data_IF_901126625057
#
_entry.id   IF_901126625057
#
_cell.length_a   1.000
_cell.length_b   1.000
_cell.length_c   1.000
_cell.angle_alpha   90.00
_cell.angle_beta   90.00
_cell.angle_gamma   90.00
#
_symmetry.space_group_name_H-M   'P 1'
#
loop_
_entity.id
_entity.type
_entity.pdbx_description
1 polymer ?
#
# COMPACT_ATOMS: atom_id res chain seq x y z
N UNK A 1 40.38 -22.48 -47.30
CA UNK A 1 39.79 -23.08 -45.95
C UNK A 1 38.65 -22.18 -45.91
N UNK A 2 37.46 -22.48 -45.81
CA UNK A 2 36.09 -21.46 -46.60
C UNK A 2 35.40 -21.67 -45.07
N UNK A 3 35.11 -20.44 -44.12
CA UNK A 3 34.17 -19.62 -43.27
C UNK A 3 32.96 -20.58 -42.25
N UNK A 4 33.00 -20.25 -41.20
CA UNK A 4 32.01 -20.20 -40.47
C UNK A 4 32.00 -21.17 -39.28
N UNK A 5 31.65 -20.50 -38.11
CA UNK A 5 30.15 -19.65 -37.82
C UNK A 5 29.75 -19.25 -36.25
N UNK A 6 30.69 -19.17 -36.04
CA UNK A 6 30.41 -17.98 -34.22
C UNK A 6 28.51 -17.76 -34.26
N UNK A 7 27.99 -18.54 -34.04
CA UNK A 7 25.99 -18.11 -34.21
C UNK A 7 25.75 -18.21 -32.59
N UNK A 8 26.83 -18.05 -31.56
CA UNK A 8 25.79 -18.40 -30.13
C UNK A 8 25.34 -17.72 -29.51
N UNK A 9 25.78 -16.33 -29.51
CA UNK A 9 25.87 -15.27 -28.44
C UNK A 9 24.59 -13.84 -28.53
N UNK A 10 24.04 -13.66 -30.26
CA UNK A 10 23.18 -13.01 -30.13
C UNK A 10 22.00 -13.54 -30.54
N UNK A 11 21.99 -14.55 -30.61
CA UNK A 11 20.61 -15.26 -30.50
C UNK A 11 20.34 -15.54 -28.44
N UNK A 12 21.03 -15.45 -27.79
CA UNK A 12 20.65 -15.53 -26.16
C UNK A 12 20.50 -14.11 -25.80
N UNK A 13 21.16 -13.06 -26.18
CA UNK A 13 20.76 -11.61 -26.44
C UNK A 13 19.44 -10.92 -26.31
N UNK A 14 18.82 -12.41 -27.50
CA UNK A 14 17.48 -11.48 -28.41
C UNK A 14 16.18 -11.82 -27.50
N UNK A 15 16.43 -13.62 -26.42
CA UNK A 15 15.78 -14.35 -26.02
C UNK A 15 15.62 -13.40 -24.32
N UNK A 16 16.91 -12.94 -24.12
CA UNK A 16 16.74 -11.97 -22.72
C UNK A 16 15.62 -10.84 -23.04
N UNK A 17 16.12 -10.06 -24.21
CA UNK A 17 15.16 -8.37 -24.41
C UNK A 17 13.64 -9.34 -24.64
N UNK A 18 13.15 -10.57 -25.69
CA UNK A 18 11.88 -10.94 -25.23
C UNK A 18 11.27 -11.07 -24.34
N UNK A 19 11.68 -11.29 -23.34
CA UNK A 19 12.00 -11.87 -22.13
C UNK A 19 11.30 -10.77 -20.92
N UNK A 20 12.21 -9.65 -21.45
CA UNK A 20 12.10 -7.98 -21.07
C UNK A 20 10.93 -7.32 -20.72
N UNK A 21 10.64 -7.75 -22.78
CA UNK A 21 9.12 -7.54 -23.13
C UNK A 21 7.83 -7.65 -22.22
N UNK A 22 7.80 -8.55 -22.25
CA UNK A 22 6.87 -9.57 -21.84
C UNK A 22 6.72 -9.05 -20.45
N UNK A 23 7.52 -8.70 -19.90
CA UNK A 23 7.31 -8.21 -18.06
C UNK A 23 6.48 -6.88 -18.33
N UNK A 24 6.90 -6.23 -19.32
CA UNK A 24 6.45 -4.59 -19.21
C UNK A 24 4.73 -4.76 -19.26
N UNK A 25 4.58 -5.90 -20.43
CA UNK A 25 2.56 -5.86 -20.84
C UNK A 25 1.50 -6.01 -19.84
N UNK A 26 2.35 -6.30 -18.68
CA UNK A 26 1.44 -7.04 -17.37
C UNK A 26 0.83 -6.15 -16.34
N UNK A 27 1.28 -4.74 -16.77
CA UNK A 27 0.99 -3.92 -15.86
C UNK A 27 -0.71 -2.83 -16.29
N UNK A 28 -1.80 -3.13 -16.67
CA UNK A 28 -3.24 -2.90 -16.34
C UNK A 28 -4.21 -3.22 -15.52
N UNK A 29 -3.77 -3.62 -14.72
CA UNK A 29 -5.45 -4.07 -14.19
C UNK A 29 -6.23 -2.65 -13.20
N UNK A 30 -5.17 -1.52 -12.81
CA UNK A 30 -6.13 -0.27 -12.52
C UNK A 30 -7.02 0.38 -13.70
N UNK A 31 -7.27 0.15 -14.76
CA UNK A 31 -7.80 0.98 -15.73
C UNK A 31 -9.26 1.11 -16.07
N UNK A 32 -9.74 -0.57 -15.38
CA UNK A 32 -11.66 -0.35 -15.21
C UNK A 32 -11.86 0.13 -14.07
N UNK A 33 -11.27 0.12 -13.05
CA UNK A 33 -11.99 0.55 -11.46
C UNK A 33 -13.05 1.96 -11.53
N UNK A 34 -13.60 2.01 -10.91
CA UNK A 34 -14.80 2.86 -10.39
C UNK A 34 -13.73 3.87 -9.52
N UNK A 35 -13.95 5.16 -9.69
CA UNK A 35 -13.39 5.87 -8.57
C UNK A 35 -13.24 5.51 -7.38
N UNK A 36 -13.91 5.24 -6.34
CA UNK A 36 -14.18 4.27 -5.10
C UNK A 36 -12.94 2.89 -5.03
N UNK A 37 -13.39 2.23 -6.25
CA UNK A 37 -12.22 1.61 -5.84
C UNK A 37 -10.90 1.88 -6.06
N UNK A 38 -10.64 2.54 -6.66
CA UNK A 38 -9.42 2.90 -6.69
C UNK A 38 -8.83 3.62 -5.38
N UNK A 39 -9.81 3.99 -5.07
CA UNK A 39 -9.86 5.07 -3.67
C UNK A 39 -9.71 3.96 -2.78
N UNK A 40 -10.32 2.99 -2.57
CA UNK A 40 -10.09 1.87 -1.54
C UNK A 40 -8.79 1.58 -1.54
N UNK A 41 -7.92 0.87 -3.06
CA UNK A 41 -7.22 0.33 -3.41
C UNK A 41 -5.70 1.15 -3.02
N UNK A 42 -5.74 2.24 -3.01
CA UNK A 42 -4.28 3.23 -2.63
C UNK A 42 -4.73 3.02 -1.39
N UNK A 43 -5.78 2.85 -0.48
CA UNK A 43 -5.82 3.17 0.63
C UNK A 43 -5.39 1.58 1.10
N UNK A 44 -5.79 0.60 0.72
CA UNK A 44 -4.50 -0.44 1.24
C UNK A 44 -3.51 -0.73 0.94
N UNK A 45 -2.82 0.09 -0.35
CA UNK A 45 -1.77 0.31 -0.28
C UNK A 45 -1.08 0.93 0.23
N UNK A 46 -1.54 1.96 0.71
CA UNK A 46 -1.00 2.69 2.02
C UNK A 46 -0.52 2.08 3.23
N UNK A 47 -1.80 1.40 3.78
CA UNK A 47 -1.94 0.86 5.02
C UNK A 47 -0.92 -0.12 4.89
N UNK A 48 -0.80 -1.34 3.77
CA UNK A 48 -0.06 -2.09 3.83
C UNK A 48 1.28 -1.49 4.28
N UNK A 49 2.11 -0.59 3.26
CA UNK A 49 2.81 -0.42 3.47
C UNK A 49 3.56 0.70 4.73
N UNK A 50 2.67 1.29 5.33
CA UNK A 50 2.99 2.20 6.12
C UNK A 50 2.36 1.84 7.69
N UNK A 51 1.60 0.95 8.29
CA UNK A 51 0.50 0.59 8.86
C UNK A 51 0.36 -0.76 9.02
N UNK A 52 1.15 -1.80 8.53
CA UNK A 52 0.49 -3.32 9.40
C UNK A 52 1.99 -4.11 10.19
N UNK A 53 3.43 -2.73 9.45
CA UNK A 53 3.96 -3.66 10.76
C UNK A 53 4.06 -3.11 12.05
N UNK A 54 2.76 -2.53 12.80
CA UNK A 54 2.63 -2.58 13.90
C UNK A 54 1.28 -2.79 14.16
N UNK A 55 0.29 -2.35 13.41
CA UNK A 55 -0.99 -3.06 13.13
C UNK A 55 -1.24 -4.60 12.42
N UNK A 56 -2.09 -4.70 12.70
CA UNK A 56 -2.93 -6.62 11.71
C UNK A 56 -3.02 -5.71 10.11
N UNK A 57 -2.47 -7.18 9.50
CA UNK A 57 -2.78 -7.17 7.75
C UNK A 57 -4.49 -6.90 8.08
N UNK A 58 -5.13 -7.38 8.31
CA UNK A 58 -6.15 -7.20 8.91
C UNK A 58 -6.84 -6.05 9.70
N UNK A 59 -7.45 -4.81 9.37
CA UNK A 59 -7.76 -4.01 10.40
C UNK A 59 -8.62 -4.34 11.48
N UNK A 60 -9.51 -5.41 11.68
CA UNK A 60 -9.94 -5.78 12.31
C UNK A 60 -9.51 -5.90 13.28
N UNK A 61 -8.48 -6.63 13.64
CA UNK A 61 -7.77 -7.65 14.17
C UNK A 61 -6.74 -6.62 15.10
N UNK A 62 -6.61 -6.67 16.49
CA UNK A 62 -5.30 -6.44 16.78
C UNK A 62 -3.99 -6.88 16.16
N UNK A 63 -2.92 -6.05 16.18
CA UNK A 63 -1.34 -6.39 15.47
C UNK A 63 -0.31 -6.45 16.40
N UNK A 64 0.66 -6.87 16.42
CA UNK A 64 1.72 -6.95 17.82
C UNK A 64 2.18 -5.81 18.76
N UNK A 65 1.52 -4.62 17.78
CA UNK A 65 1.96 -3.54 19.10
C UNK A 65 0.25 -2.23 18.64
N UNK A 66 0.20 -2.24 17.39
CA UNK A 66 -1.18 -1.16 17.17
C UNK A 66 -2.42 -2.16 17.15
N UNK A 67 -3.25 -1.83 17.89
CA UNK A 67 -4.55 -2.26 18.27
C UNK A 67 -5.46 -2.11 16.76
N UNK A 68 -6.59 -2.72 16.80
CA UNK A 68 -7.19 -2.86 15.64
C UNK A 68 -8.04 -1.58 15.08
N UNK A 69 -7.95 -1.14 14.17
CA UNK A 69 -8.07 0.09 13.34
C UNK A 69 -9.11 0.56 12.40
N UNK A 70 -10.06 -0.91 12.10
CA UNK A 70 -11.05 -1.03 11.46
C UNK A 70 -12.39 -0.13 11.65
N UNK A 71 -12.52 0.78 11.17
CA UNK A 71 -14.51 1.64 11.46
C UNK A 71 -13.72 3.09 11.72
N UNK A 72 -12.07 3.51 11.89
CA UNK A 72 -11.80 5.00 11.86
C UNK A 72 -11.98 5.56 10.91
N UNK A 73 -12.31 7.03 11.46
CA UNK A 73 -12.43 8.37 10.43
C UNK A 73 -11.75 9.30 10.00
N UNK A 74 -11.86 9.72 9.43
CA UNK A 74 -10.79 10.97 8.50
C UNK A 74 -10.13 11.76 10.26
N UNK A 75 -10.95 12.03 10.84
CA UNK A 75 -10.18 12.95 11.94
C UNK A 75 -9.74 12.09 12.96
N UNK A 76 -10.15 10.87 13.49
CA UNK A 76 -9.14 10.22 14.51
C UNK A 76 -8.19 9.92 13.47
N UNK A 77 -7.95 9.17 12.39
CA UNK A 77 -6.50 8.78 11.19
C UNK A 77 -6.07 10.37 11.07
N UNK A 78 -6.35 11.45 10.99
CA UNK A 78 -5.53 12.54 11.12
C UNK A 78 -4.67 13.21 12.16
N UNK A 79 -5.58 12.95 13.24
CA UNK A 79 -4.97 13.46 14.52
C UNK A 79 -3.83 12.22 14.76
N UNK A 80 -3.95 11.28 14.55
CA UNK A 80 -3.36 10.16 15.31
C UNK A 80 -2.11 10.01 14.33
N UNK A 81 -2.60 9.71 12.90
CA UNK A 81 -0.67 9.51 11.92
C UNK A 81 -0.42 10.86 11.93
N UNK A 82 -0.70 11.93 11.62
CA UNK A 82 -0.32 13.45 10.94
C UNK A 82 0.15 13.76 12.58
N UNK A 83 -0.92 14.20 13.69
CA UNK A 83 -0.82 15.01 14.60
C UNK A 83 0.16 14.11 15.70
N UNK A 84 -0.27 12.94 15.70
CA UNK A 84 0.14 11.97 16.82
C UNK A 84 -0.63 12.30 17.84
N UNK A 85 -1.88 12.67 17.87
CA UNK A 85 -2.55 12.92 19.10
C UNK A 85 -3.89 12.52 19.07
N UNK A 86 -4.95 12.77 19.59
CA UNK A 86 -6.17 12.52 19.44
C UNK A 86 -7.47 13.63 19.50
N UNK A 87 -8.11 13.23 18.90
CA UNK A 87 -9.04 14.06 18.90
C UNK A 87 -10.66 14.10 20.39
N UNK A 88 -10.73 15.59 20.67
CA UNK A 88 -11.47 15.81 21.55
C UNK A 88 -12.35 14.58 22.07
N UNK A 89 -12.66 14.07 23.10
CA UNK A 89 -13.26 12.69 23.78
C UNK A 89 -12.94 11.43 23.77
N UNK A 90 -12.23 11.77 22.37
CA UNK A 90 -11.66 9.66 22.40
C UNK A 90 -10.85 9.26 23.02
N UNK A 91 -11.33 8.08 23.60
CA UNK A 91 -10.58 7.23 24.66
C UNK A 91 -9.12 6.18 23.93
N UNK A 92 -8.42 6.41 23.98
CA UNK A 92 -7.04 5.91 23.29
C UNK A 92 -7.43 4.51 24.04
N UNK A 93 -7.36 3.10 22.33
CA UNK A 93 -7.28 1.64 22.70
C UNK A 93 -5.83 1.09 23.56
N UNK A 94 -4.68 2.10 23.30
CA UNK A 94 -3.69 1.70 24.37
C UNK A 94 -3.16 2.88 24.69
N UNK A 95 -2.30 2.51 25.53
CA UNK A 95 -1.46 3.65 26.29
C UNK A 95 0.09 3.93 25.95
N UNK A 96 0.40 3.16 25.03
CA UNK A 96 1.55 3.35 24.09
C UNK A 96 1.77 4.49 24.06
N UNK A 97 2.65 5.55 23.12
CA UNK A 97 3.01 6.65 22.29
C UNK A 97 3.90 6.41 20.97
N UNK A 98 4.40 4.99 20.67
CA UNK A 98 4.93 4.37 19.93
C UNK A 98 4.70 4.96 18.32
N UNK A 99 3.73 5.08 18.19
CA UNK A 99 3.23 5.14 17.06
C UNK A 99 3.74 6.41 16.22
N UNK A 100 4.63 6.82 15.51
CA UNK A 100 5.47 7.70 14.66
C UNK A 100 4.23 8.50 14.35
N UNK A 101 4.97 9.60 13.82
CA UNK A 101 3.80 10.92 12.43
C UNK A 101 4.30 10.20 11.55
N UNK A 102 3.41 9.96 10.59
CA UNK A 102 3.70 9.78 9.04
C UNK A 102 3.21 11.69 8.54
N UNK A 103 4.37 11.58 7.41
CA UNK A 103 4.01 12.70 6.41
C UNK A 103 2.82 12.82 5.50
N UNK A 104 1.40 12.43 5.79
CA UNK A 104 0.76 11.91 4.35
C UNK A 104 -0.51 13.29 4.18
N UNK A 105 -0.86 13.53 3.36
CA UNK A 105 -1.60 14.67 3.03
C UNK A 105 -3.42 13.60 3.65
N UNK A 106 -4.09 14.83 3.20
CA UNK A 106 -5.62 14.61 3.47
C UNK A 106 -5.98 14.01 2.29
N UNK A 107 -6.11 13.60 1.16
CA UNK A 107 -6.16 12.69 0.25
C UNK A 107 -6.01 11.47 0.57
N UNK A 108 -4.52 10.99 1.52
CA UNK A 108 -4.05 9.82 1.27
C UNK A 108 -5.01 9.39 2.79
N UNK A 109 -4.83 10.26 3.85
CA UNK A 109 -5.79 9.89 5.07
C UNK A 109 -7.53 9.00 4.43
N UNK A 110 -7.99 9.49 3.57
CA UNK A 110 -9.04 9.64 3.10
C UNK A 110 -9.24 8.13 1.95
N UNK A 111 -8.08 7.70 1.22
CA UNK A 111 -7.93 6.97 0.73
C UNK A 111 -7.69 5.58 2.03
N UNK A 112 -6.63 5.70 3.35
CA UNK A 112 -7.18 4.77 4.25
C UNK A 112 -8.38 4.65 5.28
N UNK A 113 -9.03 5.63 5.38
CA UNK A 113 -10.14 5.85 5.86
C UNK A 113 -11.04 4.95 4.44
N UNK A 114 -11.58 5.14 3.26
CA UNK A 114 -12.67 4.48 2.65
C UNK A 114 -12.21 2.84 3.30
N UNK A 115 -10.74 2.10 2.43
CA UNK A 115 -10.01 0.87 3.08
C UNK A 115 -10.77 0.03 4.40
N UNK A 116 -10.77 0.83 5.80
CA UNK A 116 -10.92 0.54 6.57
C UNK A 116 -12.14 0.62 6.90
N UNK A 117 -13.42 1.24 6.44
CA UNK A 117 -14.67 0.77 6.26
C UNK A 117 -15.52 0.40 4.98
N UNK A 118 -14.20 -0.61 4.28
CA UNK A 118 -15.24 -1.66 3.16
C UNK A 118 -16.07 -2.10 4.32
N UNK A 119 -17.55 -2.31 3.47
CA UNK A 119 -18.56 -3.76 3.79
C UNK A 119 -17.92 -4.71 4.21
#
# INVERSE_FOLDING_TARGET
MKIGKNRGGFSRLLTICIFSILILANCKEDENLSPEQKMISQGKGLYITNCSSCHNQNPALDGAVGPAVRGSNFELLKARIVEGTYPSGYTPKRTSKVMNRLPLNDEQIRSIEAFLNIP
#
